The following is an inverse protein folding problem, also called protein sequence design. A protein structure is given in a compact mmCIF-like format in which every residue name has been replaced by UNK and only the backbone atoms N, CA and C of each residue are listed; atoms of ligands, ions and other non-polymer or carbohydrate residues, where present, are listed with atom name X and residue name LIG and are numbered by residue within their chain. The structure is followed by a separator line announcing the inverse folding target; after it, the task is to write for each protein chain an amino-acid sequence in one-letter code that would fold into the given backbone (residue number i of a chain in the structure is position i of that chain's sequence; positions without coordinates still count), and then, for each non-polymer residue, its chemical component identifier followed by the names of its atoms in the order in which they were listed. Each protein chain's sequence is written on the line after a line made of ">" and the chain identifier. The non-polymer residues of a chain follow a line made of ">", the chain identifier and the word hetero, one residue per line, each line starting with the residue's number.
data_IF_857175430125
#
_entry.id   IF_857175430125
#
_cell.length_a   1.000
_cell.length_b   1.000
_cell.length_c   1.000
_cell.angle_alpha   90.00
_cell.angle_beta   90.00
_cell.angle_gamma   90.00
#
_symmetry.space_group_name_H-M   'P 1'
#
loop_
_entity.id
_entity.type
_entity.pdbx_description
1 polymer ?
#
# COMPACT_ATOMS: atom_id res chain seq x y z
N UNK A 1 5.50 8.09 -22.79
CA UNK A 1 5.01 9.61 -22.29
C UNK A 1 4.96 8.78 -20.78
N UNK A 2 5.32 9.23 -20.02
CA UNK A 2 5.54 8.90 -18.35
C UNK A 2 4.28 10.09 -18.37
N UNK A 3 3.17 9.46 -17.44
CA UNK A 3 1.77 9.56 -17.07
C UNK A 3 1.84 10.26 -15.16
N UNK A 4 1.43 10.79 -15.04
CA UNK A 4 1.17 10.98 -13.52
C UNK A 4 -0.12 11.41 -12.83
N UNK A 5 -0.06 10.35 -12.01
CA UNK A 5 -1.32 11.13 -11.42
C UNK A 5 -1.20 12.16 -10.24
N UNK A 6 -1.46 12.93 -10.30
CA UNK A 6 -1.53 14.28 -9.23
C UNK A 6 -2.80 14.40 -8.65
N UNK A 7 -2.88 14.02 -7.17
CA UNK A 7 -4.10 14.05 -6.71
C UNK A 7 -4.41 15.54 -6.30
N UNK A 8 -4.83 16.34 -6.89
CA UNK A 8 -5.62 17.30 -6.18
C UNK A 8 -6.61 17.36 -5.10
N UNK A 9 -5.98 17.67 -3.81
CA UNK A 9 -6.99 17.39 -2.73
C UNK A 9 -8.23 18.71 -3.08
N UNK A 10 -9.23 17.97 -3.19
CA UNK A 10 -10.26 18.32 -3.36
C UNK A 10 -11.10 18.65 -1.85
N UNK A 11 -10.45 19.95 -1.07
CA UNK A 11 -10.99 20.12 0.15
C UNK A 11 -13.15 19.95 -0.19
N UNK A 12 -13.52 19.00 -0.04
CA UNK A 12 -15.03 19.05 0.13
C UNK A 12 -15.49 19.80 1.33
N UNK A 13 -15.87 20.66 1.59
CA UNK A 13 -16.84 21.77 2.49
C UNK A 13 -17.90 21.04 2.78
N UNK A 14 -17.90 19.59 3.67
CA UNK A 14 -19.27 19.01 3.70
C UNK A 14 -20.03 20.28 5.01
N UNK A 15 -21.27 20.48 4.83
CA UNK A 15 -22.10 21.26 5.20
C UNK A 15 -22.65 20.29 6.08
N UNK A 16 -22.20 20.76 7.62
CA UNK A 16 -23.55 19.63 8.82
C UNK A 16 -24.49 20.04 8.70
N UNK A 17 -25.69 18.73 8.32
CA UNK A 17 -27.47 18.84 8.92
C UNK A 17 -27.03 17.72 10.20
N UNK A 18 -27.53 18.68 11.10
CA UNK A 18 -27.71 18.32 12.70
C UNK A 18 -29.26 17.45 12.40
N UNK A 19 -29.37 16.00 12.35
CA UNK A 19 -30.56 15.91 13.16
C UNK A 19 -30.74 15.08 14.38
N UNK A 20 -31.15 15.50 15.20
CA UNK A 20 -31.47 14.85 16.72
C UNK A 20 -32.71 14.08 16.47
N UNK A 21 -32.22 13.08 17.11
CA UNK A 21 -33.35 11.99 17.50
C UNK A 21 -33.08 10.92 18.88
N UNK A 22 -33.81 11.83 19.52
CA UNK A 22 -33.75 10.85 21.19
C UNK A 22 -34.40 9.48 20.96
N UNK A 23 -34.40 8.72 21.79
CA UNK A 23 -35.06 7.62 21.89
C UNK A 23 -34.44 6.55 23.24
N UNK A 24 -35.32 6.95 24.08
CA UNK A 24 -34.96 6.05 25.59
C UNK A 24 -35.13 5.06 25.62
N UNK A 25 -34.79 3.71 26.24
CA UNK A 25 -35.61 2.82 26.71
C UNK A 25 -34.25 1.55 26.56
N UNK A 26 -33.86 0.63 28.14
CA UNK A 26 -34.41 0.30 29.28
C UNK A 26 -33.63 -1.03 29.14
N UNK A 27 -33.15 -1.17 30.15
CA UNK A 27 -32.90 -2.47 31.08
C UNK A 27 -32.39 -3.67 30.97
N UNK A 28 -31.25 -4.07 31.77
CA UNK A 28 -31.71 -5.53 32.18
C UNK A 28 -31.05 -6.73 31.42
N UNK A 29 -30.26 -7.74 32.23
CA UNK A 29 -29.29 -8.29 33.47
C UNK A 29 -28.57 -9.03 32.73
N UNK A 30 -27.79 -9.30 33.28
CA UNK A 30 -26.69 -10.59 34.43
C UNK A 30 -27.31 -11.99 33.45
N UNK A 31 -25.88 -12.30 33.39
CA UNK A 31 -24.92 -13.52 34.34
C UNK A 31 -24.02 -13.98 33.71
N UNK A 32 -22.67 -13.88 33.91
CA UNK A 32 -21.35 -14.75 33.46
C UNK A 32 -22.28 -15.70 34.87
N UNK A 33 -21.32 -17.22 34.81
CA UNK A 33 -19.86 -17.70 34.84
C UNK A 33 -19.80 -18.92 34.38
N UNK A 34 -18.53 -18.96 33.95
CA UNK A 34 -17.43 -20.86 34.45
C UNK A 34 -17.00 -21.06 33.18
N UNK A 35 -15.64 -21.95 33.00
CA UNK A 35 -14.74 -22.42 33.19
C UNK A 35 -14.30 -23.53 32.98
N UNK A 36 -13.22 -24.03 31.75
CA UNK A 36 -12.67 -24.83 32.55
C UNK A 36 -12.04 -25.05 30.97
N UNK A 37 -10.67 -24.84 31.03
CA UNK A 37 -9.07 -25.65 30.85
C UNK A 37 -9.42 -26.95 29.91
N UNK A 38 -8.36 -26.71 28.97
CA UNK A 38 -7.15 -27.73 28.87
C UNK A 38 -7.17 -27.59 27.33
N UNK A 39 -5.80 -28.40 27.29
CA UNK A 39 -4.32 -28.80 26.91
C UNK A 39 -3.85 -28.36 25.43
N UNK A 40 -2.70 -28.56 25.24
CA UNK A 40 -1.79 -28.59 24.47
C UNK A 40 -2.13 -29.12 23.43
N UNK A 41 -1.66 -29.15 22.10
CA UNK A 41 -1.33 -30.28 21.10
C UNK A 41 -0.05 -28.93 20.32
N UNK A 42 1.28 -29.25 20.31
CA UNK A 42 1.76 -28.84 19.13
C UNK A 42 1.58 -29.75 18.29
N UNK A 43 1.86 -29.07 17.16
CA UNK A 43 2.14 -29.72 15.88
C UNK A 43 2.61 -28.78 15.13
N UNK A 44 4.28 -28.96 15.32
CA UNK A 44 4.96 -28.52 13.68
C UNK A 44 4.08 -28.75 12.52
N UNK A 45 3.95 -27.78 11.49
CA UNK A 45 4.09 -28.53 9.85
C UNK A 45 4.22 -27.51 9.13
N UNK A 46 5.52 -26.93 8.67
CA UNK A 46 5.50 -26.88 7.36
C UNK A 46 5.52 -25.92 6.64
N UNK A 47 6.26 -24.93 6.10
CA UNK A 47 6.68 -24.06 5.31
C UNK A 47 6.18 -24.95 3.98
N UNK A 48 4.82 -24.83 3.30
CA UNK A 48 4.56 -24.90 2.27
C UNK A 48 4.40 -23.50 1.35
N UNK A 49 5.73 -23.14 0.65
CA UNK A 49 5.40 -22.13 -0.21
C UNK A 49 5.13 -22.63 -1.49
N UNK A 50 4.53 -21.69 -1.55
CA UNK A 50 3.29 -21.97 -2.65
C UNK A 50 3.59 -20.90 -3.85
N UNK A 51 5.05 -21.35 -4.10
CA UNK A 51 5.17 -20.77 -5.34
C UNK A 51 4.02 -20.87 -6.59
N UNK A 52 3.57 -20.47 -6.82
CA UNK A 52 2.66 -20.04 -8.17
C UNK A 52 3.51 -19.18 -9.20
N UNK A 53 4.71 -19.70 -9.47
CA UNK A 53 5.30 -19.32 -10.77
C UNK A 53 4.26 -19.15 -11.89
N UNK A 54 3.51 -18.26 -12.19
CA UNK A 54 3.11 -18.36 -13.63
C UNK A 54 4.19 -17.45 -13.88
N UNK A 55 4.61 -19.11 -14.88
CA UNK A 55 5.49 -18.57 -16.35
C UNK A 55 5.04 -17.92 -17.19
N UNK A 56 5.06 -16.58 -17.28
CA UNK A 56 5.17 -16.67 -18.62
C UNK A 56 5.67 -15.06 -18.91
N UNK A 57 6.84 -14.70 -19.91
CA UNK A 57 7.56 -13.48 -19.86
C UNK A 57 8.04 -13.32 -19.27
N UNK A 58 9.71 -14.03 -19.86
CA UNK A 58 11.15 -13.90 -19.18
C UNK A 58 11.44 -12.55 -19.73
N UNK A 59 11.10 -11.35 -20.19
CA UNK A 59 11.09 -9.87 -20.51
C UNK A 59 9.96 -8.94 -19.58
N UNK A 60 9.50 -9.07 -19.02
CA UNK A 60 8.73 -8.36 -17.63
C UNK A 60 9.35 -8.20 -16.24
N UNK A 61 9.68 -9.57 -16.13
CA UNK A 61 10.48 -9.46 -14.74
C UNK A 61 11.98 -8.66 -14.44
N UNK A 62 12.76 -9.07 -15.28
CA UNK A 62 14.27 -8.08 -15.53
C UNK A 62 13.89 -6.19 -15.29
N UNK A 63 12.88 -6.42 -15.74
CA UNK A 63 12.16 -4.68 -16.32
C UNK A 63 12.17 -4.00 -14.90
N UNK A 64 10.86 -5.45 -14.32
CA UNK A 64 10.68 -4.94 -12.86
C UNK A 64 11.38 -4.87 -11.76
N UNK A 65 12.42 -6.00 -12.08
CA UNK A 65 13.46 -5.92 -11.03
C UNK A 65 14.46 -5.11 -11.34
N UNK A 66 14.51 -4.57 -11.97
CA UNK A 66 15.58 -2.71 -12.45
C UNK A 66 15.03 -2.10 -12.07
N UNK A 67 13.76 -1.83 -12.33
CA UNK A 67 13.20 -0.60 -11.97
C UNK A 67 12.97 -0.05 -10.08
N UNK A 68 12.17 -1.52 -9.44
CA UNK A 68 12.22 -1.80 -7.96
C UNK A 68 13.72 -1.70 -7.69
N UNK A 69 14.72 -1.81 -7.76
CA UNK A 69 16.14 -1.93 -7.36
C UNK A 69 16.65 -0.56 -7.93
N UNK A 70 16.46 0.41 -8.42
CA UNK A 70 17.03 1.25 -9.05
C UNK A 70 16.52 2.48 -7.86
N UNK A 71 15.00 2.08 -7.86
CA UNK A 71 14.28 3.40 -7.06
C UNK A 71 14.40 2.89 -5.37
N UNK A 72 14.62 1.19 -5.10
CA UNK A 72 15.32 0.94 -3.32
C UNK A 72 16.64 1.59 -3.44
N UNK A 73 17.48 1.46 -4.14
CA UNK A 73 18.54 2.45 -3.76
C UNK A 73 18.34 3.89 -3.56
N UNK A 74 17.21 4.45 -4.42
CA UNK A 74 17.37 6.03 -3.63
C UNK A 74 16.62 6.25 -2.77
N UNK A 75 15.29 5.35 -2.33
CA UNK A 75 14.77 5.48 -0.86
C UNK A 75 15.24 4.31 -0.39
N UNK A 76 16.33 3.70 0.74
CA UNK A 76 16.77 2.93 1.08
C UNK A 76 15.35 2.30 2.38
N UNK A 77 15.09 1.47 2.52
CA UNK A 77 14.21 0.96 4.00
C UNK A 77 14.25 -0.11 4.38
N UNK A 78 14.56 0.30 5.63
CA UNK A 78 15.70 -0.17 6.69
C UNK A 78 15.25 -1.81 7.28
N UNK A 79 13.60 -1.41 7.69
CA UNK A 79 13.04 -2.66 8.41
C UNK A 79 11.76 -3.16 6.93
N UNK A 80 12.20 -4.01 6.38
CA UNK A 80 11.67 -4.14 4.97
C UNK A 80 10.75 -5.30 5.36
N UNK A 81 9.42 -4.84 5.03
CA UNK A 81 8.33 -5.89 4.79
C UNK A 81 7.64 -5.89 3.37
N UNK A 82 7.95 -7.71 2.97
CA UNK A 82 7.78 -7.49 1.29
C UNK A 82 6.53 -8.03 1.07
N UNK A 83 6.34 -7.23 -0.10
CA UNK A 83 4.87 -7.35 -0.09
C UNK A 83 4.26 -8.50 -1.27
N UNK A 84 3.15 -9.04 -0.28
CA UNK A 84 2.57 -10.27 -1.23
C UNK A 84 1.18 -9.78 -1.84
N UNK A 85 0.98 -11.53 -2.43
CA UNK A 85 -0.17 -11.08 -2.94
C UNK A 85 -1.69 -10.63 -2.32
N UNK A 86 -1.87 -11.25 -1.46
CA UNK A 86 -2.57 -10.73 -0.50
C UNK A 86 -2.44 -9.13 -0.11
N UNK A 87 -1.06 -8.75 0.34
CA UNK A 87 -1.24 -7.37 0.10
C UNK A 87 -1.79 -6.44 -1.00
N UNK A 88 -1.50 -6.86 -2.57
CA UNK A 88 -1.79 -6.44 -3.35
C UNK A 88 -3.38 -6.21 -3.51
N UNK A 89 -3.86 -7.38 -3.30
CA UNK A 89 -5.15 -6.87 -3.08
C UNK A 89 -6.17 -6.47 -1.99
N UNK A 90 -5.77 -6.90 -0.60
CA UNK A 90 -6.54 -6.07 0.91
C UNK A 90 -6.02 -4.93 1.48
N UNK A 91 -4.64 -4.39 0.91
CA UNK A 91 -4.12 -3.27 1.36
C UNK A 91 -4.10 -2.39 0.43
N UNK A 92 -4.08 -2.86 -1.21
CA UNK A 92 -3.37 -1.85 -2.22
C UNK A 92 -4.86 -2.19 -3.11
N UNK A 93 -6.15 -2.85 -2.75
CA UNK A 93 -7.32 -3.05 -3.55
C UNK A 93 -7.02 -3.09 -4.97
N UNK A 94 -6.12 -3.79 -5.38
CA UNK A 94 -5.64 -3.64 -6.48
C UNK A 94 -6.61 -5.06 -6.72
N UNK A 95 -7.16 -5.70 -8.12
CA UNK A 95 -7.80 -6.60 -8.71
C UNK A 95 -6.34 -7.60 -9.53
N UNK A 96 -6.91 -8.77 -8.43
CA UNK A 96 -5.74 -9.96 -9.56
C UNK A 96 -5.86 -9.93 -10.61
N UNK A 97 -7.21 -9.37 -11.34
CA UNK A 97 -6.93 -9.59 -13.27
C UNK A 97 -6.43 -8.28 -13.59
N UNK A 98 -6.31 -7.15 -12.96
CA UNK A 98 -5.61 -5.95 -13.22
C UNK A 98 -4.41 -6.15 -13.27
N UNK A 99 -3.84 -7.54 -12.44
CA UNK A 99 -1.94 -7.08 -12.53
C UNK A 99 -1.88 -8.58 -12.68
N UNK A 100 -0.64 -8.34 -13.52
CA UNK A 100 -0.04 -9.34 -13.86
C UNK A 100 1.59 -9.62 -13.40
N UNK A 101 2.15 -9.02 -12.86
CA UNK A 101 3.54 -8.98 -12.14
C UNK A 101 3.38 -7.94 -11.17
N UNK A 102 4.25 -8.19 -10.00
CA UNK A 102 4.93 -6.97 -9.28
C UNK A 102 5.26 -7.48 -7.95
N UNK A 103 6.35 -6.34 -7.41
CA UNK A 103 7.17 -6.19 -6.34
C UNK A 103 7.50 -5.15 -6.06
N UNK A 104 7.23 -5.30 -4.62
CA UNK A 104 7.45 -4.29 -3.60
C UNK A 104 8.00 -4.49 -2.10
N UNK A 105 8.39 -3.48 -1.32
CA UNK A 105 8.56 -3.37 -0.02
C UNK A 105 7.78 -2.46 0.94
N UNK A 106 7.39 -2.63 1.99
CA UNK A 106 7.00 -1.08 2.76
C UNK A 106 8.06 -1.43 3.93
N UNK A 107 7.96 -0.38 4.24
CA UNK A 107 8.34 0.60 5.79
C UNK A 107 7.81 -0.99 6.59
N UNK A 108 8.51 -1.56 7.96
CA UNK A 108 7.89 -2.13 8.72
C UNK A 108 8.09 -1.20 10.59
N UNK A 109 8.49 -0.68 9.97
CA UNK A 109 9.40 0.38 11.71
C UNK A 109 7.52 1.40 11.80
N UNK A 110 7.29 1.30 12.83
CA UNK A 110 6.30 2.36 13.63
C UNK A 110 6.65 3.67 13.14
N UNK A 111 5.38 4.45 12.67
CA UNK A 111 5.77 6.02 12.29
C UNK A 111 6.48 6.07 11.11
N UNK A 112 6.84 5.13 10.09
CA UNK A 112 7.41 4.95 8.87
C UNK A 112 6.40 4.77 7.69
N UNK A 113 6.33 5.45 6.66
CA UNK A 113 5.27 4.99 5.53
C UNK A 113 6.06 4.90 4.51
N UNK A 114 7.44 4.73 4.35
CA UNK A 114 8.13 4.31 3.59
C UNK A 114 8.02 2.87 2.65
N UNK A 115 7.71 3.26 1.13
CA UNK A 115 6.79 2.20 0.22
C UNK A 115 7.87 2.38 -1.09
N UNK A 116 8.27 1.18 -1.34
CA UNK A 116 8.70 1.12 -3.22
C UNK A 116 7.88 -0.01 -3.72
N UNK A 117 6.74 -0.07 -4.32
CA UNK A 117 6.22 -0.43 -5.37
C UNK A 117 6.50 -0.37 -6.47
N UNK A 118 6.20 -1.72 -7.85
CA UNK A 118 6.19 -1.68 -9.09
C UNK A 118 5.45 -3.05 -9.49
N UNK A 119 4.23 -2.56 -10.12
CA UNK A 119 3.33 -3.18 -10.53
C UNK A 119 3.24 -3.36 -12.18
N UNK A 120 3.51 -4.40 -12.82
CA UNK A 120 2.63 -4.36 -13.88
C UNK A 120 1.64 -5.30 -14.54
N UNK A 121 1.22 -4.01 -14.97
CA UNK A 121 -0.58 -4.12 -14.84
C UNK A 121 -0.84 -4.71 -16.52
N UNK A 122 -2.20 -5.60 -16.14
CA UNK A 122 -2.75 -6.01 -17.40
C UNK A 122 -2.90 -4.57 -18.70
N UNK A 123 -3.01 -5.16 -20.01
CA UNK A 123 -3.37 -4.67 -21.42
C UNK A 123 -4.46 -3.45 -21.15
N UNK A 124 -4.35 -2.19 -21.09
CA UNK A 124 -4.53 -1.27 -20.75
C UNK A 124 -5.28 -0.87 -19.18
N UNK A 125 -4.72 -1.59 -18.33
CA UNK A 125 -5.08 -0.98 -16.69
C UNK A 125 -3.72 0.00 -16.10
N UNK A 126 -3.22 0.13 -16.36
CA UNK A 126 -2.28 0.81 -15.96
C UNK A 126 -2.57 1.98 -14.87
N UNK A 127 -3.42 2.81 -16.01
CA UNK A 127 -4.39 3.95 -15.57
C UNK A 127 -5.42 3.62 -14.44
N UNK A 128 -6.37 2.64 -14.38
CA UNK A 128 -7.07 1.58 -13.19
C UNK A 128 -5.95 1.93 -12.26
N UNK A 129 -5.02 1.11 -12.01
CA UNK A 129 -4.20 0.63 -10.97
C UNK A 129 -3.57 1.91 -10.59
N UNK A 130 -2.80 2.95 -11.80
CA UNK A 130 -2.76 4.08 -10.66
C UNK A 130 -3.78 5.21 -9.96
N UNK A 131 -4.75 4.76 -10.42
CA UNK A 131 -6.00 5.65 -9.59
C UNK A 131 -6.08 4.79 -8.38
N UNK A 132 -6.00 3.59 -8.30
CA UNK A 132 -6.74 2.82 -7.18
C UNK A 132 -5.20 3.09 -6.08
N UNK A 133 -4.00 3.39 -6.54
CA UNK A 133 -2.87 3.31 -5.63
C UNK A 133 -2.98 4.43 -5.02
N UNK A 134 -3.87 5.36 -5.67
CA UNK A 134 -3.96 7.08 -5.72
C UNK A 134 -5.01 6.82 -4.78
N UNK A 135 -6.13 6.36 -4.40
CA UNK A 135 -6.98 5.89 -3.24
C UNK A 135 -6.20 5.41 -2.22
N UNK A 136 -5.24 4.14 -2.62
CA UNK A 136 -4.71 3.85 -1.31
C UNK A 136 -3.44 5.25 -0.07
N UNK A 137 -3.47 5.86 -1.17
CA UNK A 137 -2.68 6.98 -0.74
C UNK A 137 -3.31 7.53 0.16
N UNK A 138 -4.42 8.27 -0.38
CA UNK A 138 -5.78 9.36 0.24
C UNK A 138 -6.03 8.43 1.82
N UNK A 139 -6.22 7.00 2.14
CA UNK A 139 -6.23 6.33 2.85
C UNK A 139 -5.50 6.25 3.72
N UNK A 140 -3.71 6.19 3.42
CA UNK A 140 -2.81 6.45 4.07
C UNK A 140 -2.72 7.61 5.18
N UNK A 141 -2.65 9.01 4.05
CA UNK A 141 -2.81 10.31 4.53
C UNK A 141 -3.97 10.03 5.86
N UNK A 142 -4.74 10.47 5.39
CA UNK A 142 -6.27 10.05 6.39
C UNK A 142 -5.81 9.39 7.87
N UNK A 143 -4.92 7.93 7.51
CA UNK A 143 -4.37 7.11 8.61
C UNK A 143 -3.60 7.86 9.72
N UNK A 144 -2.21 8.50 8.60
CA UNK A 144 -1.19 9.37 9.75
C UNK A 144 -1.50 10.09 10.04
N UNK A 145 -2.46 11.15 9.45
CA UNK A 145 -2.84 12.72 10.00
C UNK A 145 -3.84 12.25 11.62
N UNK A 146 -4.23 11.47 11.88
CA UNK A 146 -4.82 11.17 13.22
C UNK A 146 -3.89 11.12 14.35
N UNK A 147 -2.15 11.04 13.94
CA UNK A 147 -1.69 10.85 15.01
C UNK A 147 -0.52 12.15 14.99
N UNK A 148 -0.35 12.88 15.48
CA UNK A 148 0.72 13.61 15.73
C UNK A 148 1.69 13.80 15.12
N UNK A 149 2.47 12.67 16.36
CA UNK A 149 3.59 12.02 16.33
C UNK A 149 4.22 11.43 15.27
N UNK A 150 3.46 10.78 13.79
CA UNK A 150 3.19 10.89 12.50
C UNK A 150 3.68 11.23 11.59
N UNK A 151 3.57 13.05 11.95
CA UNK A 151 3.75 14.03 10.59
C UNK A 151 4.46 14.05 9.83
N UNK A 152 6.00 13.15 9.67
CA UNK A 152 6.95 12.80 8.87
C UNK A 152 6.73 12.15 8.04
N UNK A 153 5.66 10.78 8.49
CA UNK A 153 4.83 9.93 7.93
C UNK A 153 3.92 10.47 6.76
N UNK A 154 2.79 11.47 7.47
CA UNK A 154 2.12 12.17 6.75
C UNK A 154 2.85 12.83 5.77
N UNK A 155 3.75 13.81 6.29
CA UNK A 155 4.37 14.37 5.12
C UNK A 155 4.81 13.37 3.84
N UNK A 156 5.69 12.31 3.69
CA UNK A 156 5.79 11.12 2.86
C UNK A 156 4.68 11.18 2.05
N UNK A 157 3.67 10.56 2.70
CA UNK A 157 2.80 9.76 1.82
C UNK A 157 1.71 10.78 1.13
N UNK A 158 1.76 12.51 1.50
CA UNK A 158 1.07 13.30 0.82
C UNK A 158 2.34 14.05 0.00
N UNK A 159 3.26 13.34 -0.27
CA UNK A 159 3.85 13.43 -1.40
C UNK A 159 4.36 12.55 -2.06
N UNK A 160 3.67 11.34 -2.11
CA UNK A 160 3.65 10.47 -2.50
C UNK A 160 3.96 10.42 -4.07
N UNK A 161 4.77 9.57 -5.00
CA UNK A 161 5.02 9.54 -6.54
C UNK A 161 4.11 8.26 -7.19
N UNK A 162 3.23 8.76 -7.62
CA UNK A 162 2.82 7.36 -8.41
C UNK A 162 2.30 8.01 -9.93
N UNK A 163 3.42 6.89 -10.70
CA UNK A 163 3.56 7.27 -12.30
C UNK A 163 3.33 5.79 -13.00
N UNK A 164 3.43 6.17 -14.35
CA UNK A 164 3.46 4.74 -15.04
C UNK A 164 3.45 5.18 -16.59
N UNK A 165 4.25 4.28 -17.12
CA UNK A 165 4.38 4.28 -18.51
C UNK A 165 4.31 2.78 -19.11
N UNK A 166 3.63 2.96 -20.28
CA UNK A 166 3.52 1.51 -21.05
C UNK A 166 2.11 1.06 -19.83
N UNK A 167 2.41 -0.45 -19.69
CA UNK A 167 2.04 -1.14 -18.79
C UNK A 167 2.41 -0.88 -17.45
N UNK A 168 3.79 -0.84 -17.10
CA UNK A 168 4.29 -0.29 -15.92
C UNK A 168 4.01 0.64 -15.04
N UNK A 169 3.31 0.21 -13.69
CA UNK A 169 2.78 1.57 -12.36
C UNK A 169 3.86 1.44 -11.37
N UNK A 170 4.08 2.76 -10.95
CA UNK A 170 4.98 2.70 -9.42
C UNK A 170 4.77 3.69 -9.16
N UNK A 171 4.85 2.86 -7.42
CA UNK A 171 4.21 4.16 -6.79
C UNK A 171 4.92 4.02 -5.39
N UNK A 172 6.00 5.22 -4.88
CA UNK A 172 7.05 5.61 -4.05
C UNK A 172 6.12 6.23 -3.19
N UNK A 173 6.67 5.81 -1.58
CA UNK A 173 6.38 6.84 -0.34
C UNK A 173 7.64 7.02 -0.03
N UNK A 174 8.62 8.25 0.14
CA UNK A 174 9.72 8.54 1.14
C UNK A 174 9.64 7.50 2.24
N UNK A 175 11.09 6.61 2.53
CA UNK A 175 11.13 6.61 3.81
C UNK A 175 11.24 7.90 5.28
N UNK A 176 11.52 7.30 6.39
CA UNK A 176 11.79 8.61 7.21
C UNK A 176 13.47 9.21 6.70
N UNK A 177 14.07 8.02 6.41
CA UNK A 177 15.78 7.97 5.97
C UNK A 177 15.93 8.58 4.68
N UNK A 178 14.98 8.58 3.25
CA UNK A 178 15.25 9.07 2.35
C UNK A 178 15.29 10.12 1.98
N UNK A 179 16.60 10.81 1.14
CA UNK A 179 17.00 12.21 1.22
C UNK A 179 16.91 12.76 -0.43
N UNK A 180 16.55 11.56 -0.98
CA UNK A 180 16.38 11.79 -2.73
C UNK A 180 14.99 12.13 -3.50
N UNK A 181 15.30 13.09 -4.28
CA UNK A 181 14.23 13.77 -5.30
C UNK A 181 13.36 12.24 -6.34
N UNK A 182 12.54 11.66 -5.12
CA UNK A 182 11.50 10.59 -5.74
C UNK A 182 11.17 10.99 -6.95
N UNK A 183 10.90 12.35 -7.52
CA UNK A 183 10.23 12.46 -8.94
C UNK A 183 11.33 12.38 -9.47
N UNK A 184 12.46 12.55 -9.64
CA UNK A 184 13.68 12.56 -10.76
C UNK A 184 14.15 10.65 -10.67
N UNK A 185 13.80 10.51 -9.62
CA UNK A 185 14.13 9.15 -9.47
C UNK A 185 13.39 7.87 -10.14
N UNK A 186 11.91 8.27 -10.27
CA UNK A 186 11.05 7.69 -10.66
C UNK A 186 10.84 7.68 -12.06
N UNK A 187 11.02 9.30 -12.68
CA UNK A 187 11.09 9.14 -13.93
C UNK A 187 12.54 8.81 -14.55
N UNK A 188 13.59 8.63 -13.78
CA UNK A 188 14.57 8.14 -14.77
C UNK A 188 14.47 6.39 -14.59
N UNK A 189 13.93 5.61 -13.71
CA UNK A 189 13.32 4.42 -13.26
C UNK A 189 12.49 4.46 -14.85
N UNK A 190 11.69 4.95 -14.97
CA UNK A 190 10.88 4.56 -16.07
C UNK A 190 10.95 5.19 -17.61
N UNK A 191 12.39 5.59 -17.78
CA UNK A 191 12.86 6.24 -19.11
C UNK A 191 12.86 4.99 -20.15
#
# INVERSE_FOLDING_TARGET
>A
MINRTKIIAITLTGALAAAALTGCGGSSSSAAPSSASTAAAESSASSAAVSSVVDNAENGTDTLDGIYSTLLEQDPISNQFEIAAMNIEYDFGLKAEDVVSYKGVKSNDNGDAGLVLVVEAADGKAEDVANQLAAYQQDQVAFYGNYAEFAQAQTNVENAVIAFKDNTVVMVIASNECTADLDSAVDNALA
#
